data_IF_070755179291
#
_entry.id   IF_070755179291
#
_cell.length_a   1.000
_cell.length_b   1.000
_cell.length_c   1.000
_cell.angle_alpha   90.00
_cell.angle_beta   90.00
_cell.angle_gamma   90.00
#
_symmetry.space_group_name_H-M   'P 1'
#
loop_
_entity.id
_entity.type
_entity.pdbx_description
1 polymer ?
#
# COMPACT_ATOMS: atom_id res chain seq x y z
N UNK A 1 -1.10 27.29 -9.04
CA UNK A 1 -0.81 26.35 -7.66
C UNK A 1 0.51 25.51 -7.87
N UNK A 2 -0.06 25.07 -8.58
CA UNK A 2 1.62 23.76 -8.85
C UNK A 2 2.66 24.17 -9.24
N UNK A 3 3.10 25.37 -9.76
CA UNK A 3 4.26 26.10 -10.27
C UNK A 3 4.84 26.65 -9.19
N UNK A 4 3.88 27.13 -7.73
CA UNK A 4 4.28 27.73 -6.40
C UNK A 4 5.22 26.49 -6.05
N UNK A 5 4.35 25.00 -5.87
CA UNK A 5 4.83 24.38 -4.97
C UNK A 5 6.19 23.61 -5.45
N UNK A 6 6.29 23.26 -6.99
CA UNK A 6 7.28 23.31 -7.56
C UNK A 6 8.32 24.17 -7.69
N UNK A 7 8.22 24.73 -7.56
CA UNK A 7 9.34 26.20 -7.24
C UNK A 7 9.64 26.25 -6.04
N UNK A 8 9.02 26.06 -4.88
CA UNK A 8 9.36 26.07 -3.54
C UNK A 8 10.24 24.76 -2.76
N UNK A 9 9.89 23.49 -3.50
CA UNK A 9 10.71 22.00 -3.09
C UNK A 9 12.25 22.49 -4.10
N UNK A 10 12.15 22.85 -5.49
CA UNK A 10 13.76 23.10 -5.99
C UNK A 10 14.13 24.26 -5.02
N UNK A 11 13.70 25.25 -4.79
CA UNK A 11 15.01 25.78 -3.86
C UNK A 11 15.01 25.48 -2.71
N UNK A 12 13.97 25.11 -1.62
CA UNK A 12 14.46 23.96 -0.61
C UNK A 12 14.63 22.83 -0.97
N UNK A 13 15.90 22.53 -1.57
CA UNK A 13 16.68 21.26 -2.15
C UNK A 13 16.90 19.96 -0.56
N UNK A 14 16.72 20.99 0.35
CA UNK A 14 17.01 20.02 2.03
C UNK A 14 15.78 19.50 2.53
N UNK A 15 14.60 20.34 2.43
CA UNK A 15 13.52 20.08 2.99
C UNK A 15 12.67 18.80 1.71
N UNK A 16 12.77 19.25 0.86
CA UNK A 16 12.43 18.14 -0.73
C UNK A 16 13.28 16.92 0.00
N UNK A 17 14.94 16.52 0.22
CA UNK A 17 15.53 15.22 0.61
C UNK A 17 14.98 14.85 1.81
N UNK A 18 14.69 15.84 2.52
CA UNK A 18 14.11 14.95 3.91
C UNK A 18 12.85 14.49 4.18
N UNK A 19 11.61 15.10 2.97
CA UNK A 19 10.56 14.72 3.04
C UNK A 19 10.80 13.33 2.19
N UNK A 20 11.64 13.42 1.04
CA UNK A 20 11.75 12.01 0.34
C UNK A 20 12.09 10.76 1.31
N UNK A 21 13.23 11.07 1.83
CA UNK A 21 14.02 10.47 2.88
C UNK A 21 12.64 9.80 3.41
N UNK A 22 11.68 10.79 4.49
CA UNK A 22 10.56 10.08 4.90
C UNK A 22 9.70 9.07 4.58
N UNK A 23 9.31 9.24 3.36
CA UNK A 23 8.53 8.45 2.23
C UNK A 23 9.15 7.27 1.98
N UNK A 24 10.28 7.48 1.65
CA UNK A 24 10.97 5.75 1.56
C UNK A 24 11.34 4.89 2.29
N UNK A 25 11.98 5.81 3.78
CA UNK A 25 12.09 4.66 4.92
C UNK A 25 10.64 4.28 5.18
N UNK A 26 9.60 4.74 5.35
CA UNK A 26 8.28 4.71 5.64
C UNK A 26 7.37 3.46 4.27
N UNK A 27 7.88 3.87 3.01
CA UNK A 27 7.44 2.79 2.21
C UNK A 27 8.71 1.08 2.18
N UNK A 28 10.07 1.25 2.51
CA UNK A 28 10.36 0.12 2.94
C UNK A 28 9.60 -0.81 4.08
N UNK A 29 9.12 0.34 5.20
CA UNK A 29 8.47 -0.28 6.42
C UNK A 29 7.00 -1.45 5.91
N UNK A 30 6.42 -0.70 4.73
CA UNK A 30 4.94 -0.88 4.00
C UNK A 30 4.92 -1.88 2.73
N UNK A 31 6.47 -2.15 2.35
CA UNK A 31 6.82 -2.54 0.87
C UNK A 31 5.89 -4.39 1.30
N UNK A 32 5.33 -4.95 0.22
CA UNK A 32 4.62 -5.92 0.30
C UNK A 32 5.97 -7.08 -0.37
N UNK A 33 7.12 -7.28 0.47
CA UNK A 33 8.49 -8.00 -0.34
C UNK A 33 8.85 -8.38 1.19
N UNK A 34 9.85 -9.62 1.06
CA UNK A 34 9.66 -10.46 1.98
C UNK A 34 11.73 -10.32 2.16
N UNK A 35 11.59 -8.79 2.45
CA UNK A 35 13.23 -8.22 2.79
C UNK A 35 13.40 -8.39 4.35
N UNK A 36 14.93 -8.29 4.60
CA UNK A 36 15.47 -8.13 5.78
C UNK A 36 15.51 -6.48 6.06
N UNK A 37 14.71 -5.94 7.00
CA UNK A 37 14.90 -4.42 7.00
C UNK A 37 15.12 -4.09 8.45
N UNK A 38 15.74 -2.82 8.82
CA UNK A 38 16.13 -2.60 10.76
C UNK A 38 14.87 -1.96 11.26
N UNK A 39 13.90 -1.85 9.75
CA UNK A 39 12.72 -1.14 10.38
C UNK A 39 11.47 -1.68 11.20
N UNK A 40 9.95 -2.08 12.06
CA UNK A 40 9.44 -2.33 11.67
C UNK A 40 8.66 -2.95 10.68
N UNK A 41 7.55 -4.17 10.53
CA UNK A 41 7.64 -4.25 9.41
C UNK A 41 5.68 -4.54 9.10
N UNK A 42 5.49 -3.76 8.34
CA UNK A 42 3.90 -3.91 8.44
C UNK A 42 3.41 -3.81 6.77
N UNK A 43 3.83 -4.78 5.74
CA UNK A 43 3.04 -5.08 4.90
C UNK A 43 2.29 -5.28 4.34
N UNK A 44 1.89 -4.25 3.05
CA UNK A 44 0.55 -4.16 2.78
C UNK A 44 0.34 -5.62 2.18
N UNK A 45 -0.87 -6.42 2.47
CA UNK A 45 -0.92 -7.33 1.41
C UNK A 45 -0.98 -7.46 0.39
N UNK A 46 -0.97 -8.77 -0.33
CA UNK A 46 -1.17 -8.50 -2.02
C UNK A 46 -1.57 -10.09 -2.04
N UNK A 47 -2.46 -10.37 -3.44
CA UNK A 47 -3.30 -11.39 -3.43
C UNK A 47 -2.30 -11.88 -5.33
N UNK A 48 -1.94 -12.70 -5.88
CA UNK A 48 -2.13 -12.96 -7.21
C UNK A 48 -3.07 -12.84 -8.17
N UNK A 49 -4.81 -12.79 -7.45
CA UNK A 49 -5.64 -12.36 -8.20
C UNK A 49 -6.82 -11.21 -7.71
N UNK A 50 -6.77 -10.40 -8.38
CA UNK A 50 -7.78 -9.25 -7.60
C UNK A 50 -9.37 -9.66 -7.28
N UNK A 51 -9.99 -9.22 -6.49
CA UNK A 51 -11.19 -9.28 -5.99
C UNK A 51 -11.95 -8.96 -7.51
N UNK A 52 -12.46 -10.14 -8.24
CA UNK A 52 -13.50 -10.33 -9.01
C UNK A 52 -14.48 -10.63 -9.11
N UNK A 53 -15.05 -11.80 -7.66
CA UNK A 53 -16.29 -11.48 -7.04
C UNK A 53 -17.44 -10.87 -6.92
N UNK A 54 -18.41 -10.72 -7.44
CA UNK A 54 -19.61 -10.73 -7.28
C UNK A 54 -19.85 -10.80 -5.93
N UNK A 55 -20.75 -10.04 -5.32
CA UNK A 55 -20.87 -10.39 -3.88
C UNK A 55 -22.57 -11.19 -4.03
N UNK A 56 -22.52 -12.21 -3.92
CA UNK A 56 -23.56 -13.60 -3.46
C UNK A 56 -24.01 -14.07 -2.56
N UNK A 57 -25.06 -14.12 -2.03
CA UNK A 57 -25.95 -14.80 -1.31
C UNK A 57 -26.27 -15.99 -1.84
N UNK A 58 -25.21 -16.79 -0.91
CA UNK A 58 -25.42 -18.36 -0.88
C UNK A 58 -26.86 -19.11 0.06
N UNK A 59 -28.19 -19.60 -0.21
CA UNK A 59 -28.82 -20.32 0.43
C UNK A 59 -28.55 -21.99 -0.15
N UNK A 60 -27.65 -22.90 1.26
CA UNK A 60 -27.78 -23.87 0.64
C UNK A 60 -28.54 -24.51 1.68
N UNK A 61 -29.37 -25.70 1.66
CA UNK A 61 -30.45 -26.44 2.72
C UNK A 61 -30.06 -28.39 2.36
N UNK A 62 -30.03 -28.92 3.29
CA UNK A 62 -29.57 -30.47 3.16
C UNK A 62 -30.93 -30.86 2.78
N UNK A 63 -31.00 -31.76 1.82
CA UNK A 63 -32.37 -32.83 1.48
C UNK A 63 -31.54 -33.92 1.76
N UNK A 64 -32.05 -34.80 2.75
CA UNK A 64 -32.11 -36.11 3.00
C UNK A 64 -32.36 -37.07 2.44
N UNK A 65 -33.02 -36.96 0.90
CA UNK A 65 -33.56 -37.57 0.33
C UNK A 65 -34.52 -38.45 0.65
N UNK A 66 -35.45 -39.64 0.57
CA UNK A 66 -36.08 -40.33 1.40
C UNK A 66 -35.14 -41.09 1.25
#
# INVERSE_FOLDING_TARGET
>A
MIQKVIHYLLHNRLITLLLLLVIIVWGISTAPFNWYSLLPRDPVPVDAIPDLGDNQQIVATEWMGR
#
